data_IF_770564804112
#
_entry.id   IF_770564804112
#
_cell.length_a   1.000
_cell.length_b   1.000
_cell.length_c   1.000
_cell.angle_alpha   90.00
_cell.angle_beta   90.00
_cell.angle_gamma   90.00
#
_symmetry.space_group_name_H-M   'P 1'
#
loop_
_entity.id
_entity.type
_entity.pdbx_description
1 polymer ?
#
# COMPACT_ATOMS: atom_id res chain seq x y z
N UNK A 1 24.92 -1.59 -1.25
CA UNK A 1 24.03 -1.42 -2.61
C UNK A 1 25.04 -1.11 -4.17
N UNK A 2 24.40 -1.64 -5.16
CA UNK A 2 24.76 -1.53 -6.59
C UNK A 2 23.73 0.43 -7.07
N UNK A 3 24.59 0.87 -7.30
CA UNK A 3 24.22 2.15 -8.55
C UNK A 3 23.05 1.75 -9.17
N UNK A 4 22.71 0.79 -9.85
CA UNK A 4 21.77 0.66 -10.86
C UNK A 4 20.60 0.25 -9.94
N UNK A 5 20.90 -0.50 -8.79
CA UNK A 5 19.43 -0.94 -7.89
C UNK A 5 19.03 0.21 -7.15
N UNK A 6 19.51 1.44 -7.08
CA UNK A 6 19.92 2.31 -6.21
C UNK A 6 19.09 3.40 -7.23
N UNK A 7 19.12 3.56 -8.02
CA UNK A 7 18.50 4.16 -9.36
C UNK A 7 17.52 3.66 -9.80
N UNK A 8 17.09 2.87 -9.96
CA UNK A 8 15.51 1.88 -10.12
C UNK A 8 15.08 1.97 -9.07
N UNK A 9 15.39 1.99 -7.99
CA UNK A 9 14.36 2.20 -6.50
C UNK A 9 14.26 3.38 -6.77
N UNK A 10 15.29 4.94 -6.81
CA UNK A 10 14.60 6.20 -6.52
C UNK A 10 13.94 6.53 -7.80
N UNK A 11 13.82 5.65 -8.99
CA UNK A 11 13.04 6.29 -10.05
C UNK A 11 11.39 5.65 -9.84
N UNK A 12 11.21 4.38 -9.20
CA UNK A 12 10.12 3.92 -8.14
C UNK A 12 9.67 4.56 -7.42
N UNK A 13 10.25 5.27 -6.62
CA UNK A 13 9.76 6.15 -5.35
C UNK A 13 9.32 7.67 -5.41
N UNK A 14 10.28 7.84 -6.70
CA UNK A 14 9.79 9.51 -7.71
C UNK A 14 8.10 9.48 -8.10
N UNK A 15 7.78 7.95 -8.26
CA UNK A 15 6.53 8.30 -9.27
C UNK A 15 5.31 7.90 -8.53
N UNK A 16 5.78 7.51 -7.05
CA UNK A 16 4.53 6.69 -6.44
C UNK A 16 3.58 8.05 -5.59
N UNK A 17 2.60 7.45 -5.76
CA UNK A 17 1.42 8.39 -5.43
C UNK A 17 1.10 8.42 -4.35
N UNK A 18 0.92 8.64 -3.19
CA UNK A 18 0.85 8.86 -1.48
C UNK A 18 -0.28 9.11 -1.60
N UNK A 19 -1.61 9.72 -2.14
CA UNK A 19 -2.46 10.21 -2.35
C UNK A 19 -3.46 9.18 -3.17
N UNK A 20 -3.04 8.12 -3.59
CA UNK A 20 -4.38 7.06 -4.24
C UNK A 20 -3.81 5.92 -3.49
N UNK A 21 -5.29 5.46 -2.99
CA UNK A 21 -4.49 3.98 -2.38
C UNK A 21 -5.95 2.81 -2.65
N UNK A 22 -5.63 1.53 -2.29
CA UNK A 22 -7.17 0.70 -2.08
C UNK A 22 -7.13 0.40 -0.74
N UNK A 23 -8.87 0.08 -0.23
CA UNK A 23 -9.19 -0.39 0.60
C UNK A 23 -9.87 -1.71 0.57
N UNK A 24 -9.62 -2.67 0.65
CA UNK A 24 -9.96 -4.05 1.27
C UNK A 24 -11.04 -4.46 1.84
N UNK A 25 -12.36 -4.50 1.89
CA UNK A 25 -13.22 -5.18 2.26
C UNK A 25 -13.26 -6.55 2.95
N UNK A 26 -12.82 -7.38 3.38
CA UNK A 26 -12.32 -8.81 4.18
C UNK A 26 -12.66 -9.60 3.01
N UNK A 27 -11.34 -9.37 1.65
CA UNK A 27 -11.59 -9.99 0.77
C UNK A 27 -10.82 -11.51 0.84
N UNK A 28 -11.65 -12.67 0.78
CA UNK A 28 -11.13 -13.56 1.08
C UNK A 28 -9.88 -14.41 0.78
N UNK A 29 -10.06 -14.67 -0.62
CA UNK A 29 -8.99 -15.16 -1.09
C UNK A 29 -7.72 -14.74 -1.62
N UNK A 30 -6.81 -15.26 -0.60
CA UNK A 30 -5.00 -14.83 -0.03
C UNK A 30 -4.78 -14.57 -2.02
N UNK A 31 -5.14 -15.33 -3.06
CA UNK A 31 -4.39 -15.06 -4.61
C UNK A 31 -5.21 -13.54 -5.15
N UNK A 32 -6.60 -13.63 -4.16
CA UNK A 32 -6.64 -11.68 -4.98
C UNK A 32 -6.56 -10.80 -4.05
N UNK A 33 -5.71 -10.88 -3.01
CA UNK A 33 -5.10 -9.88 -2.13
C UNK A 33 -3.76 -9.64 -2.57
N UNK A 34 -3.03 -11.10 -2.98
CA UNK A 34 -1.94 -11.18 -3.80
C UNK A 34 -1.55 -10.12 -5.41
N UNK A 35 -2.49 -10.25 -5.72
CA UNK A 35 -3.02 -9.67 -6.98
C UNK A 35 -3.17 -8.24 -7.39
N UNK A 36 -4.06 -7.86 -5.64
CA UNK A 36 -3.88 -6.79 -5.83
C UNK A 36 -2.96 -5.42 -4.96
N UNK A 37 -2.04 -6.40 -4.28
CA UNK A 37 -1.46 -5.61 -3.91
C UNK A 37 0.27 -5.26 -5.04
N UNK A 38 0.24 -6.53 -5.76
CA UNK A 38 1.66 -6.16 -7.19
C UNK A 38 0.12 -5.06 -8.25
N UNK A 39 -0.83 -5.02 -7.93
CA UNK A 39 -1.82 -4.28 -8.89
C UNK A 39 -1.09 -2.49 -8.18
N UNK A 40 -1.24 -2.31 -6.93
CA UNK A 40 -0.73 -1.55 -6.25
C UNK A 40 0.14 -0.77 -6.50
N UNK A 41 1.39 -1.65 -6.61
CA UNK A 41 3.06 -1.57 -6.99
C UNK A 41 3.19 -1.34 -8.35
N UNK A 42 2.06 -1.84 -9.23
CA UNK A 42 2.66 -1.66 -10.91
C UNK A 42 1.92 -0.37 -11.36
N UNK A 43 1.21 -0.10 -10.12
CA UNK A 43 -0.19 1.62 -10.45
C UNK A 43 0.82 2.82 -9.98
N UNK A 44 1.72 2.18 -9.01
CA UNK A 44 2.33 3.38 -8.06
C UNK A 44 1.93 3.72 -6.84
N UNK A 45 0.93 2.82 -6.43
CA UNK A 45 0.43 3.29 -4.79
C UNK A 45 1.91 3.16 -3.97
N UNK A 46 1.64 3.62 -2.81
CA UNK A 46 3.26 3.57 -2.24
C UNK A 46 2.26 3.13 -1.00
N UNK A 47 0.86 2.56 -0.93
CA UNK A 47 0.00 1.61 0.30
C UNK A 47 -1.12 1.01 -0.06
N UNK A 48 -1.79 0.64 0.53
CA UNK A 48 -2.92 0.12 0.67
C UNK A 48 -3.14 -0.09 2.29
N UNK A 49 -4.64 -0.01 2.23
CA UNK A 49 -5.22 -0.73 3.53
C UNK A 49 -6.48 -1.58 3.36
N UNK A 50 -5.88 -3.01 4.51
CA UNK A 50 -6.49 -3.74 4.44
C UNK A 50 -7.34 -4.23 6.04
N UNK A 51 -8.17 -4.04 5.66
CA UNK A 51 -9.61 -5.07 6.71
C UNK A 51 -9.99 -6.99 6.44
N UNK A 52 -9.10 -7.16 7.66
CA UNK A 52 -8.72 -8.83 6.96
C UNK A 52 -10.19 -9.94 7.59
N UNK A 53 -10.43 -10.52 6.46
CA UNK A 53 -11.09 -11.59 7.07
C UNK A 53 -11.11 -12.15 8.63
N UNK A 54 -12.33 -12.48 9.24
CA UNK A 54 -12.05 -12.01 10.79
C UNK A 54 -11.30 -14.00 10.41
N UNK A 55 -11.09 -14.81 9.50
CA UNK A 55 -10.75 -16.35 9.83
C UNK A 55 -9.17 -16.28 9.33
N UNK A 56 -8.00 -15.31 8.70
CA UNK A 56 -7.50 -15.59 8.10
C UNK A 56 -5.72 -14.38 8.11
N UNK A 57 -5.66 -13.35 8.43
CA UNK A 57 -4.78 -13.01 8.12
C UNK A 57 -3.45 -13.77 8.13
N UNK A 58 -3.19 -14.95 9.05
CA UNK A 58 -1.66 -15.34 8.60
C UNK A 58 -1.14 -15.95 7.27
N UNK A 59 -2.10 -16.41 6.52
CA UNK A 59 -1.87 -17.09 5.34
C UNK A 59 -1.33 -16.71 4.23
N UNK A 60 -1.53 -14.99 4.22
CA UNK A 60 -1.09 -14.39 2.85
C UNK A 60 0.11 -13.99 2.60
N UNK A 61 1.37 -13.54 4.02
CA UNK A 61 2.45 -13.31 3.42
C UNK A 61 3.10 -14.18 2.99
N UNK A 62 2.64 -15.39 2.57
CA UNK A 62 3.62 -16.56 1.91
C UNK A 62 3.11 -16.81 0.54
N UNK A 63 2.26 -15.81 -0.01
CA UNK A 63 1.57 -16.08 -1.45
C UNK A 63 1.74 -14.82 -2.25
N UNK A 64 2.22 -13.66 -1.74
CA UNK A 64 2.22 -12.71 -2.97
C UNK A 64 3.52 -11.87 -3.37
N UNK A 65 4.36 -13.05 -3.36
CA UNK A 65 5.73 -12.65 -4.53
C UNK A 65 6.30 -12.06 -4.74
N UNK A 66 6.89 -10.83 -3.59
CA UNK A 66 7.86 -10.18 -3.39
C UNK A 66 7.17 -8.43 -3.23
N UNK A 67 5.53 -8.58 -4.31
CA UNK A 67 5.45 -7.25 -3.82
C UNK A 67 5.04 -6.39 -2.86
N UNK A 68 4.73 -7.42 -1.51
CA UNK A 68 5.00 -6.45 0.00
C UNK A 68 5.74 -5.56 -0.07
N UNK A 69 7.29 -6.35 -0.54
CA UNK A 69 8.28 -5.28 0.09
C UNK A 69 8.26 -3.58 -0.44
N UNK A 70 7.31 -3.60 -1.46
CA UNK A 70 7.42 -2.42 -2.00
C UNK A 70 6.02 -1.28 -1.93
N UNK A 71 5.14 -1.98 -1.57
CA UNK A 71 3.73 -1.41 -0.90
C UNK A 71 3.31 -1.41 0.58
N UNK A 72 3.34 -0.76 1.25
CA UNK A 72 3.13 -0.81 2.42
C UNK A 72 1.62 -0.71 2.82
N UNK A 73 1.01 -2.48 3.91
CA UNK A 73 -0.10 -2.71 4.09
C UNK A 73 -0.36 -2.22 5.56
N UNK A 74 -1.66 -0.99 5.66
CA UNK A 74 -1.93 -1.02 6.68
C UNK A 74 -3.10 -1.77 6.97
N UNK A 75 -3.29 -2.23 8.42
CA UNK A 75 -4.22 -2.89 8.38
C UNK A 75 -5.02 -2.23 9.82
N UNK A 76 -6.47 -2.80 9.35
CA UNK A 76 -7.64 -2.02 10.26
C UNK A 76 -8.32 -3.34 10.98
N UNK A 77 -8.59 -2.95 12.02
CA UNK A 77 -9.36 -4.32 12.66
C UNK A 77 -10.90 -4.06 12.43
N UNK A 78 -11.45 -2.31 11.78
CA UNK A 78 -12.86 -2.18 11.31
C UNK A 78 -12.72 -1.99 9.77
N UNK A 79 -13.72 -1.84 8.99
CA UNK A 79 -14.09 -1.18 8.42
C UNK A 79 -14.22 0.48 8.82
N UNK A 80 -14.76 0.50 9.62
CA UNK A 80 -15.09 2.15 10.51
C UNK A 80 -14.13 2.81 10.17
N UNK A 81 -13.38 2.25 11.27
CA UNK A 81 -12.00 3.26 11.68
C UNK A 81 -11.12 2.89 10.56
N UNK A 82 -11.07 2.15 9.06
CA UNK A 82 -10.05 2.15 8.22
C UNK A 82 -10.98 3.40 7.46
N UNK A 83 -12.38 3.77 6.97
CA UNK A 83 -12.79 5.23 6.54
C UNK A 83 -12.92 5.88 6.97
N UNK A 84 -12.73 6.01 8.69
CA UNK A 84 -12.70 7.36 9.55
C UNK A 84 -10.86 7.52 9.45
N UNK A 85 -10.12 6.61 9.34
CA UNK A 85 -8.53 6.92 8.82
C UNK A 85 -8.26 7.82 7.25
N UNK A 86 -8.96 7.20 6.61
CA UNK A 86 -8.75 7.54 5.00
C UNK A 86 -9.69 8.97 4.90
N UNK A 87 -10.87 9.18 5.68
CA UNK A 87 -11.22 10.43 5.37
C UNK A 87 -10.74 11.71 6.14
N UNK A 88 -10.39 11.32 7.28
CA UNK A 88 -9.03 11.95 8.09
C UNK A 88 -7.84 12.53 7.48
N UNK A 89 -7.74 11.35 6.61
CA UNK A 89 -6.63 11.89 5.49
C UNK A 89 -6.69 13.27 4.34
N UNK A 90 -8.50 13.05 4.42
CA UNK A 90 -8.81 13.49 2.95
C UNK A 90 -8.75 13.02 1.84
N UNK A 91 -9.15 11.91 1.74
CA UNK A 91 -9.05 10.86 0.60
C UNK A 91 -10.81 10.92 0.23
N UNK A 92 -10.89 10.85 -0.86
CA UNK A 92 -12.37 10.63 -1.58
C UNK A 92 -12.64 9.23 -0.96
N UNK A 93 -13.81 9.05 -1.19
CA UNK A 93 -13.93 7.46 -0.74
C UNK A 93 -14.80 6.33 -2.65
N UNK A 94 -14.36 5.84 -3.53
CA UNK A 94 -14.69 4.61 -4.23
C UNK A 94 -15.30 3.76 -3.74
N UNK A 95 -16.37 3.20 -3.65
CA UNK A 95 -16.77 2.38 -3.29
C UNK A 95 -17.31 1.18 -4.79
N UNK A 96 -16.18 0.02 -5.28
CA UNK A 96 -16.77 -0.83 -6.32
C UNK A 96 -17.79 -1.33 -6.20
N UNK A 97 -18.81 -1.07 -6.07
CA UNK A 97 -20.28 -1.32 -5.78
C UNK A 97 -21.18 -1.47 -7.08
N UNK A 98 -21.63 -2.32 -6.90
CA UNK A 98 -22.91 -2.56 -8.22
C UNK A 98 -24.79 -1.81 -7.06
N UNK A 99 -24.84 -0.62 -7.60
CA UNK A 99 -25.84 -0.17 -6.92
C UNK A 99 -26.53 0.92 -7.93
N UNK A 100 -28.01 1.11 -8.12
CA UNK A 100 -28.78 2.16 -8.52
C UNK A 100 -27.92 3.75 -8.83
N UNK A 101 -27.31 3.89 -7.68
CA UNK A 101 -26.47 5.15 -7.84
C UNK A 101 -24.98 4.91 -8.33
N UNK A 102 -24.39 3.76 -8.82
CA UNK A 102 -23.04 3.78 -9.29
C UNK A 102 -23.31 4.30 -10.67
N UNK A 103 -21.98 4.97 -10.83
CA UNK A 103 -21.83 5.70 -11.56
C UNK A 103 -20.71 5.09 -12.36
N UNK A 104 -20.36 5.09 -13.79
CA UNK A 104 -19.15 4.32 -14.50
C UNK A 104 -18.00 4.98 -13.82
N UNK A 105 -16.93 3.68 -13.33
CA UNK A 105 -15.72 4.03 -12.96
C UNK A 105 -14.94 5.23 -13.54
N UNK A 106 -15.11 5.51 -15.18
CA UNK A 106 -14.27 6.16 -16.45
C UNK A 106 -14.98 7.79 -15.64
N UNK A 107 -15.69 7.79 -15.01
CA UNK A 107 -16.59 9.45 -14.86
C UNK A 107 -15.83 9.96 -13.56
N UNK A 108 -15.52 9.09 -12.97
CA UNK A 108 -15.25 9.70 -11.50
C UNK A 108 -13.60 9.99 -11.59
N UNK A 109 -13.13 11.17 -11.03
CA UNK A 109 -11.99 12.07 -11.08
C UNK A 109 -10.41 11.07 -9.94
N UNK A 110 -9.62 10.61 -10.75
CA UNK A 110 -8.92 9.96 -9.79
C UNK A 110 -7.60 10.58 -9.40
N UNK A 111 -7.13 12.07 -10.03
CA UNK A 111 -6.64 12.83 -9.80
C UNK A 111 -6.29 13.48 -8.47
N UNK A 112 -7.83 13.19 -7.64
CA UNK A 112 -7.89 13.61 -6.18
C UNK A 112 -7.14 12.70 -5.22
N UNK A 113 -6.95 13.21 -4.43
CA UNK A 113 -6.93 12.60 -2.93
C UNK A 113 -7.88 11.49 -3.00
N UNK A 114 -8.01 9.90 -3.28
CA UNK A 114 -8.96 8.77 -3.35
C UNK A 114 -8.28 7.47 -2.79
N UNK A 115 -9.68 6.77 -2.09
CA UNK A 115 -9.33 5.53 -1.86
C UNK A 115 -10.49 4.67 -2.63
N UNK A 116 -10.34 3.68 -3.25
CA UNK A 116 -10.99 2.79 -4.29
C UNK A 116 -11.16 1.73 -2.83
N UNK A 117 -12.19 1.43 -2.41
CA UNK A 117 -12.97 0.15 -2.05
C UNK A 117 -13.54 -0.73 -2.88
N UNK A 118 -12.84 -2.21 -2.24
CA UNK A 118 -12.36 -3.19 -3.30
C UNK A 118 -13.26 -4.51 -2.07
N UNK A 119 -14.59 -4.65 -2.62
CA UNK A 119 -15.38 -5.44 -1.86
C UNK A 119 -14.96 -7.17 -1.62
N UNK A 120 -15.64 -8.11 -0.99
CA UNK A 120 -15.57 -9.68 -1.15
C UNK A 120 -15.97 -10.25 -1.98
N UNK A 121 -15.82 -11.64 -2.32
CA UNK A 121 -15.78 -12.02 -3.66
C UNK A 121 -17.15 -12.03 -3.86
N UNK A 122 -18.48 -12.07 -2.57
CA UNK A 122 -19.96 -12.84 -2.30
C UNK A 122 -20.80 -11.84 -2.30
N UNK A 123 -20.49 -10.91 -1.52
CA UNK A 123 -21.28 -9.31 -1.59
C UNK A 123 -20.64 -8.25 -2.00
N UNK A 124 -19.89 -8.19 -2.31
CA UNK A 124 -19.14 -7.21 -2.94
C UNK A 124 -18.74 -6.14 -1.56
N UNK A 125 -18.95 -4.96 -1.41
CA UNK A 125 -18.72 -4.17 -0.50
C UNK A 125 -19.65 -4.16 0.96
N UNK A 126 -19.45 -3.85 1.90
CA UNK A 126 -20.01 -4.17 2.70
C UNK A 126 -21.25 -2.92 2.51
N UNK A 127 -22.57 -2.97 3.25
CA UNK A 127 -23.71 -2.05 3.37
C UNK A 127 -22.91 -0.83 3.94
N UNK A 128 -22.17 -1.09 5.62
CA UNK A 128 -21.83 0.20 6.13
C UNK A 128 -20.71 0.79 5.68
N UNK A 129 -19.51 0.45 4.75
CA UNK A 129 -18.77 0.67 3.76
C UNK A 129 -19.25 1.77 2.63
N UNK A 130 -20.16 1.28 2.25
CA UNK A 130 -20.83 1.48 1.22
C UNK A 130 -21.45 3.26 0.92
N UNK A 131 -22.21 2.86 2.34
CA UNK A 131 -22.96 4.32 3.01
C UNK A 131 -21.92 5.26 3.30
N UNK A 132 -21.24 5.02 3.62
CA UNK A 132 -20.02 6.35 3.98
C UNK A 132 -19.48 6.58 2.81
N UNK A 133 -19.33 6.06 1.33
CA UNK A 133 -18.40 6.17 0.10
C UNK A 133 -19.24 6.94 -0.15
N UNK A 134 -18.37 8.31 -1.20
CA UNK A 134 -18.34 8.97 -1.10
C UNK A 134 -18.87 8.89 -2.89
N UNK A 135 -18.59 8.52 -3.56
CA UNK A 135 -19.30 7.63 -4.78
C UNK A 135 -19.28 5.79 -4.91
N UNK A 136 -20.05 5.56 -5.89
CA UNK A 136 -20.27 4.00 -5.83
C UNK A 136 -20.09 3.58 -7.13
N UNK A 137 -18.83 3.33 -7.57
CA UNK A 137 -18.31 3.15 -8.82
C UNK A 137 -18.57 1.60 -9.67
N UNK A 138 -18.92 1.54 -10.94
CA UNK A 138 -19.54 0.51 -11.21
C UNK A 138 -18.28 0.21 -12.88
N UNK A 139 -18.11 -0.95 -13.19
CA UNK A 139 -17.44 -1.32 -14.52
C UNK A 139 -18.28 -2.14 -15.42
N UNK A 140 -19.20 -1.01 -16.55
CA UNK A 140 -20.09 -1.79 -17.10
C UNK A 140 -19.75 -2.91 -17.99
N UNK A 141 -20.49 -3.84 -17.68
CA UNK A 141 -20.63 -5.31 -17.63
C UNK A 141 -21.77 -5.56 -19.11
N UNK A 142 -21.28 -5.80 -20.41
CA UNK A 142 -21.99 -6.41 -21.59
C UNK A 142 -21.98 -7.35 -21.99
N UNK A 143 -22.35 -8.35 -21.01
CA UNK A 143 -22.49 -9.70 -20.85
C UNK A 143 -23.06 -10.58 -19.81
N UNK A 144 -23.64 -11.80 -19.76
CA UNK A 144 -24.26 -12.38 -18.63
C UNK A 144 -24.00 -12.21 -17.26
N UNK A 145 -22.35 -12.06 -16.87
CA UNK A 145 -22.07 -11.82 -15.50
C UNK A 145 -22.25 -10.39 -15.18
N UNK A 146 -22.55 -10.40 -13.66
CA UNK A 146 -22.93 -9.37 -13.04
C UNK A 146 -21.73 -8.24 -12.54
N UNK A 147 -20.68 -9.66 -12.35
CA UNK A 147 -19.69 -8.69 -12.19
C UNK A 147 -17.84 -9.46 -12.51
N UNK A 148 -16.93 -9.08 -12.11
CA UNK A 148 -15.96 -9.11 -12.46
C UNK A 148 -15.13 -9.58 -11.17
N UNK A 149 -13.93 -10.79 -11.31
CA UNK A 149 -13.15 -10.90 -10.42
C UNK A 149 -12.58 -9.84 -9.37
N UNK A 150 -12.58 -9.13 -8.37
CA UNK A 150 -12.31 -8.77 -7.02
C UNK A 150 -10.72 -8.14 -8.06
N UNK A 151 -9.84 -8.88 -8.28
CA UNK A 151 -8.38 -8.52 -8.78
C UNK A 151 -8.13 -7.65 -10.06
N UNK A 152 -8.98 -8.50 -10.74
CA UNK A 152 -9.72 -8.33 -12.13
C UNK A 152 -9.86 -6.53 -12.10
N UNK A 153 -11.30 -6.39 -11.51
CA UNK A 153 -11.58 -5.31 -11.57
C UNK A 153 -10.87 -3.96 -10.54
N UNK A 154 -10.22 -4.67 -9.54
CA UNK A 154 -9.11 -3.34 -8.82
C UNK A 154 -8.27 -3.19 -9.97
N UNK A 155 -7.74 -4.19 -10.83
CA UNK A 155 -6.63 -3.92 -12.01
C UNK A 155 -7.00 -3.18 -12.96
N UNK A 156 -8.36 -2.98 -13.12
CA UNK A 156 -9.46 -2.04 -14.26
C UNK A 156 -9.32 -0.66 -13.95
N UNK A 157 -9.84 -0.20 -12.30
CA UNK A 157 -9.99 0.54 -12.10
C UNK A 157 -8.67 1.61 -12.03
N UNK A 158 -7.26 0.60 -11.31
CA UNK A 158 -6.52 1.26 -11.05
C UNK A 158 -5.62 1.68 -12.50
N UNK A 159 -5.86 1.00 -13.76
CA UNK A 159 -5.74 1.42 -14.92
C UNK A 159 -6.06 2.70 -14.97
N UNK A 160 -7.16 2.61 -15.10
CA UNK A 160 -7.77 4.23 -15.36
C UNK A 160 -7.36 5.16 -14.49
N UNK A 161 -7.52 5.49 -13.47
CA UNK A 161 -6.64 6.17 -12.51
C UNK A 161 -5.00 6.41 -12.53
N UNK A 162 -4.50 5.48 -13.38
CA UNK A 162 -2.93 5.60 -13.35
C UNK A 162 -3.27 6.44 -14.86
N UNK A 163 -4.16 6.67 -15.66
CA UNK A 163 -4.04 6.86 -16.88
C UNK A 163 -4.47 8.65 -16.35
N UNK A 164 -5.60 9.11 -15.91
CA UNK A 164 -6.10 9.74 -15.50
C UNK A 164 -4.52 10.72 -14.98
N UNK A 165 -3.95 10.02 -13.94
CA UNK A 165 -2.77 10.63 -13.51
C UNK A 165 -1.82 11.20 -14.01
N UNK A 166 -1.35 10.43 -14.83
CA UNK A 166 -0.02 10.42 -16.45
C UNK A 166 -0.75 11.46 -16.95
N UNK A 167 -1.79 11.27 -17.54
CA UNK A 167 -2.78 13.02 -18.12
C UNK A 167 -2.40 13.78 -17.44
N UNK A 168 -2.83 14.00 -15.94
CA UNK A 168 -2.26 15.27 -15.17
C UNK A 168 -1.00 15.18 -15.01
N UNK A 169 -0.09 14.93 -15.15
CA UNK A 169 1.42 15.24 -15.18
C UNK A 169 1.86 14.66 -13.64
N UNK A 170 0.81 13.88 -12.83
CA UNK A 170 1.40 13.47 -11.27
C UNK A 170 2.36 12.35 -11.34
N UNK A 171 2.99 11.60 -12.55
CA UNK A 171 4.02 10.60 -12.18
C UNK A 171 4.81 11.96 -12.88
N UNK A 172 4.85 13.20 -13.30
CA UNK A 172 6.20 13.67 -14.07
C UNK A 172 7.29 14.43 -12.58
N UNK A 173 6.94 13.95 -11.41
CA UNK A 173 7.59 14.89 -10.02
C UNK A 173 7.19 14.16 -9.06
N UNK A 174 8.49 13.72 -8.08
CA UNK A 174 8.16 13.26 -6.89
C UNK A 174 6.84 13.86 -5.81
N UNK A 175 6.02 13.07 -5.27
CA UNK A 175 5.51 13.50 -4.82
C UNK A 175 4.98 13.47 -2.94
N UNK A 176 6.01 12.00 -3.01
CA UNK A 176 5.84 11.24 -1.37
C UNK A 176 6.68 12.73 -0.43
N UNK A 177 6.00 12.74 0.53
CA UNK A 177 6.89 13.56 1.89
C UNK A 177 8.76 13.25 1.81
N UNK A 178 8.96 14.18 2.08
CA UNK A 178 10.84 13.65 2.91
C UNK A 178 11.12 12.72 3.40
N UNK A 179 10.04 12.64 4.75
CA UNK A 179 10.40 11.70 5.37
C UNK A 179 9.72 10.11 5.02
N UNK A 180 9.06 10.23 4.39
CA UNK A 180 8.14 8.85 3.97
C UNK A 180 8.79 8.66 2.68
N UNK A 181 9.62 9.28 1.54
CA UNK A 181 10.35 8.88 0.63
C UNK A 181 11.94 8.27 1.37
N UNK A 182 12.51 9.10 2.31
CA UNK A 182 13.83 8.20 2.73
C UNK A 182 13.10 7.24 3.94
N UNK A 183 12.29 6.62 4.59
CA UNK A 183 11.71 5.62 5.17
C UNK A 183 11.81 4.70 4.21
N UNK A 184 10.79 4.76 3.02
CA UNK A 184 10.75 3.65 1.93
C UNK A 184 12.11 3.50 1.18
N UNK A 185 13.21 4.23 0.68
CA UNK A 185 14.24 4.57 0.38
C UNK A 185 15.26 3.54 1.30
N UNK A 186 15.19 3.72 2.43
CA UNK A 186 15.74 3.22 3.80
C UNK A 186 15.05 1.73 3.73
N UNK A 187 13.94 1.19 3.48
CA UNK A 187 13.21 -0.47 3.58
C UNK A 187 13.82 -0.63 2.61
N UNK A 188 14.10 -0.47 0.97
CA UNK A 188 14.23 -0.85 -0.13
C UNK A 188 15.81 -1.37 -0.07
N UNK A 189 16.16 -0.17 0.04
CA UNK A 189 18.10 -0.30 0.15
C UNK A 189 18.44 -1.29 1.09
N UNK A 190 18.21 -1.46 2.28
CA UNK A 190 17.85 -2.49 3.55
C UNK A 190 17.19 -3.09 4.39
N UNK A 191 16.35 -3.96 3.30
CA UNK A 191 15.48 -4.66 3.85
C UNK A 191 15.99 -5.52 5.02
N UNK A 192 16.71 -6.34 5.32
CA UNK A 192 17.01 -6.98 5.96
C UNK A 192 17.33 -6.50 7.69
N UNK A 193 17.59 -5.57 7.67
CA UNK A 193 18.02 -4.29 8.70
C UNK A 193 16.63 -3.45 9.19
N UNK A 194 15.78 -3.28 8.01
CA UNK A 194 14.64 -3.42 8.11
C UNK A 194 13.62 -3.98 8.94
N UNK A 195 13.76 -5.18 8.68
CA UNK A 195 13.00 -6.54 9.25
C UNK A 195 13.57 -6.32 10.58
N UNK A 196 14.99 -6.20 10.71
CA UNK A 196 15.31 -6.80 11.86
C UNK A 196 15.19 -5.39 12.94
N UNK A 197 14.78 -4.24 12.68
CA UNK A 197 14.23 -3.11 12.95
C UNK A 197 13.07 -3.11 13.56
N UNK A 198 11.86 -3.93 12.98
CA UNK A 198 10.29 -3.87 12.92
C UNK A 198 10.12 -5.05 14.14
N UNK A 199 11.37 -6.07 13.73
CA UNK A 199 10.85 -7.41 14.94
C UNK A 199 11.13 -7.11 16.28
N UNK A 200 11.33 -5.94 16.46
CA UNK A 200 12.33 -5.16 18.01
C UNK A 200 11.90 -4.34 18.12
N UNK A 201 11.33 -3.54 17.22
CA UNK A 201 10.69 -2.17 17.93
C UNK A 201 11.69 -1.29 17.95
N UNK A 202 12.67 -1.07 17.01
CA UNK A 202 14.01 -0.12 17.11
C UNK A 202 13.94 0.76 16.34
N UNK A 203 14.51 2.09 16.41
CA UNK A 203 14.40 2.84 15.34
C UNK A 203 15.65 2.17 14.20
N UNK A 204 15.17 2.90 12.78
CA UNK A 204 16.40 2.73 11.92
C UNK A 204 17.15 3.57 12.16
N UNK A 205 18.44 2.50 11.45
CA UNK A 205 19.77 3.28 11.59
C UNK A 205 20.03 4.38 10.41
N UNK A 206 21.00 5.22 10.72
CA UNK A 206 21.37 6.25 9.83
C UNK A 206 22.16 5.35 8.80
N UNK A 207 21.49 5.85 7.18
CA UNK A 207 22.08 5.63 5.99
C UNK A 207 22.27 7.22 5.14
N UNK A 208 22.86 6.77 4.24
CA UNK A 208 23.22 7.53 2.99
C UNK A 208 22.70 7.43 1.95
N UNK A 209 21.69 8.46 1.87
CA UNK A 209 20.69 7.81 0.89
C UNK A 209 21.43 8.14 -0.96
N UNK A 210 22.79 8.76 -1.19
CA UNK A 210 23.30 8.74 -2.17
C UNK A 210 24.03 7.39 -2.55
N UNK A 211 24.13 6.67 -1.35
CA UNK A 211 24.72 5.11 -1.77
C UNK A 211 23.62 3.80 -1.76
N UNK A 212 22.64 4.71 -0.56
CA UNK A 212 21.70 3.41 0.10
C UNK A 212 22.34 2.68 1.18
N UNK A 213 23.80 2.99 1.81
CA UNK A 213 24.20 2.32 2.53
C UNK A 213 24.50 2.71 4.13
N UNK A 214 24.31 1.91 4.86
CA UNK A 214 24.79 2.32 6.01
C UNK A 214 25.41 3.45 6.64
N UNK A 215 25.44 4.13 7.85
CA UNK A 215 26.23 5.09 8.08
C UNK A 215 26.67 4.32 9.47
N UNK A 216 28.29 4.29 9.87
CA UNK A 216 27.97 3.25 10.55
C UNK A 216 27.31 2.03 11.51
N UNK A 217 27.44 0.70 10.45
CA UNK A 217 26.08 -0.08 11.04
C UNK A 217 26.65 -1.08 11.88
N UNK A 218 27.86 -1.02 12.10
CA UNK A 218 29.03 -1.61 12.86
C UNK A 218 28.38 -1.37 14.50
N UNK A 219 28.48 -0.01 13.98
CA UNK A 219 28.71 0.89 15.23
C UNK A 219 26.99 0.81 16.06
N UNK A 220 26.58 0.93 14.63
CA UNK A 220 25.07 1.48 15.49
C UNK A 220 24.50 -0.18 15.96
N UNK A 221 24.97 -1.52 15.59
CA UNK A 221 24.69 -2.99 15.94
C UNK A 221 25.21 -3.20 17.53
N UNK A 222 26.34 -2.29 17.60
CA UNK A 222 26.93 -2.31 19.14
C UNK A 222 26.29 -2.04 19.55
N UNK A 223 25.66 -0.22 19.62
CA UNK A 223 24.82 0.36 20.87
C UNK A 223 23.64 -0.04 20.91
N UNK A 224 22.93 -0.63 20.07
CA UNK A 224 21.63 -1.87 19.88
C UNK A 224 22.05 -2.61 21.18
N UNK A 225 22.82 -3.81 21.04
CA UNK A 225 23.30 -5.01 21.71
C UNK A 225 23.46 -4.36 23.02
N UNK A 226 24.55 -3.30 23.41
CA UNK A 226 25.03 -2.46 24.60
C UNK A 226 23.58 -1.82 25.42
N UNK A 227 22.77 -1.51 24.54
CA UNK A 227 21.02 -0.94 25.39
C UNK A 227 20.58 -2.46 25.59
N UNK A 228 20.68 -3.49 25.21
CA UNK A 228 19.89 -4.63 25.61
C UNK A 228 20.49 -5.25 26.35
N UNK A 229 21.90 -5.21 26.65
CA UNK A 229 22.62 -6.10 27.99
C UNK A 229 23.46 -5.20 28.67
N UNK A 230 23.16 -4.09 29.48
CA UNK A 230 23.96 -3.49 29.81
C UNK A 230 24.52 -4.05 31.26
N UNK A 231 24.57 -5.11 31.37
CA UNK A 231 25.60 -5.97 32.61
C UNK A 231 26.20 -6.93 31.65
N UNK A 232 26.34 -7.24 30.77
CA UNK A 232 27.93 -8.00 29.87
C UNK A 232 28.87 -7.18 29.60
N UNK A 233 28.94 -6.03 29.66
CA UNK A 233 29.68 -5.28 29.21
C UNK A 233 31.15 -4.80 30.43
N UNK A 234 30.78 -5.14 31.59
CA UNK A 234 31.99 -4.99 32.42
C UNK A 234 33.11 -6.04 32.78
N UNK A 235 32.86 -7.28 31.81
CA UNK A 235 33.73 -7.95 32.05
C UNK A 235 34.42 -8.28 30.60
N UNK A 236 35.38 -7.28 31.15
CA UNK A 236 37.25 -7.32 30.01
C UNK A 236 38.00 -6.99 31.13
#
# INVERSE_FOLDING_TARGET
MTPERLARIKEILDRRQPDLTVLTDQVHKPRNLSAIIRCCDAFGLASMHAVWPKEGYRAFRKTAGGSFNWVTTHTHPTMTGAVEALKGQGHKLYAAQLSDRAVDYRDVDFTVPCAVIMGNEVDGVSPAAADVADEHIVIPMMGMVESLNVSAACSIILAEAQRQRKVAGLFDQRRLPDDDYLHLLFSWCQPTVKRYCDDRNLPYPPFDPETGDLIDGVGWMEAVRKQRHPHLVEAE
#
